data_IF_842439855066
#
_entry.id   IF_842439855066
#
_cell.length_a   1.000
_cell.length_b   1.000
_cell.length_c   1.000
_cell.angle_alpha   90.00
_cell.angle_beta   90.00
_cell.angle_gamma   90.00
#
_symmetry.space_group_name_H-M   'P 1'
#
loop_
_entity.id
_entity.type
_entity.pdbx_description
1 polymer ?
#
# COMPACT_ATOMS: atom_id res chain seq x y z
N UNK A 1 9.19 11.80 -1.53
CA UNK A 1 10.09 12.26 0.48
C UNK A 1 10.47 10.47 0.69
N UNK A 2 11.30 10.56 1.62
CA UNK A 2 11.29 9.36 2.43
C UNK A 2 12.20 8.87 1.50
N UNK A 3 12.90 7.26 1.81
CA UNK A 3 13.84 6.83 1.15
C UNK A 3 14.00 6.27 -0.06
N UNK A 4 12.22 5.85 0.04
CA UNK A 4 11.49 6.03 -1.61
C UNK A 4 11.26 7.20 -2.40
N UNK A 5 12.32 8.48 -2.21
CA UNK A 5 11.90 9.71 -3.11
C UNK A 5 12.60 9.30 -4.23
N UNK A 6 11.93 9.12 -5.65
CA UNK A 6 12.50 8.80 -6.90
C UNK A 6 11.34 7.59 -7.57
N UNK A 7 10.88 6.82 -6.85
CA UNK A 7 9.39 6.08 -7.50
C UNK A 7 8.64 6.53 -8.38
N UNK A 8 8.66 6.37 -9.59
CA UNK A 8 7.76 6.71 -10.16
C UNK A 8 6.56 5.56 -10.37
N UNK A 9 6.84 4.46 -9.96
CA UNK A 9 5.55 3.52 -10.57
C UNK A 9 5.79 3.68 -11.81
N UNK A 10 3.92 3.17 -12.37
CA UNK A 10 4.19 3.32 -13.98
C UNK A 10 4.02 4.37 -14.87
N UNK A 11 4.63 5.70 -14.28
CA UNK A 11 4.60 6.75 -14.99
C UNK A 11 5.00 6.57 -16.64
N UNK A 12 5.46 6.47 -16.57
CA UNK A 12 6.44 6.11 -18.18
C UNK A 12 5.36 5.24 -18.75
N UNK A 13 4.52 4.71 -18.45
CA UNK A 13 3.73 3.68 -18.69
C UNK A 13 2.20 3.56 -19.10
N UNK A 14 1.61 3.09 -20.21
CA UNK A 14 0.19 3.04 -20.32
C UNK A 14 -0.97 3.07 -19.27
N UNK A 15 -2.06 3.78 -19.24
CA UNK A 15 -3.14 3.42 -18.17
C UNK A 15 -2.97 1.63 -18.78
N UNK A 16 -3.64 0.81 -17.52
CA UNK A 16 -4.57 -0.39 -17.77
C UNK A 16 -5.71 0.00 -16.57
N UNK A 17 -6.90 -0.60 -17.38
CA UNK A 17 -8.33 -0.75 -16.62
C UNK A 17 -8.72 -1.67 -15.90
N UNK A 18 -8.43 -2.62 -14.64
CA UNK A 18 -9.40 -3.44 -13.99
C UNK A 18 -10.42 -3.52 -14.45
N UNK A 19 -11.22 -3.75 -15.11
CA UNK A 19 -12.77 -4.32 -15.50
C UNK A 19 -13.30 -5.64 -14.66
N UNK A 20 -12.50 -6.46 -14.15
CA UNK A 20 -12.92 -8.04 -13.92
C UNK A 20 -12.24 -8.07 -12.76
N UNK A 21 -12.59 -8.73 -11.16
CA UNK A 21 -12.33 -8.95 -10.13
C UNK A 21 -12.18 -10.37 -9.80
N UNK A 22 -12.16 -11.09 -10.57
CA UNK A 22 -11.78 -12.45 -10.86
C UNK A 22 -10.57 -12.70 -10.70
N UNK A 23 -9.82 -13.58 -9.79
CA UNK A 23 -8.32 -14.40 -10.07
C UNK A 23 -7.73 -15.55 -10.66
N UNK A 24 -7.26 -15.87 -11.26
CA UNK A 24 -6.38 -17.14 -11.61
C UNK A 24 -5.17 -17.26 -11.67
N UNK A 25 -4.47 -17.73 -10.39
CA UNK A 25 -3.12 -17.41 -10.49
C UNK A 25 -1.94 -17.90 -11.51
N UNK A 26 -2.55 -18.88 -12.29
CA UNK A 26 -1.64 -19.47 -13.50
C UNK A 26 -2.08 -18.86 -14.66
N UNK A 27 -3.21 -18.61 -15.02
CA UNK A 27 -3.77 -18.19 -16.59
C UNK A 27 -4.57 -16.85 -16.07
N UNK A 28 -4.12 -15.86 -15.71
CA UNK A 28 -4.84 -14.83 -15.67
C UNK A 28 -5.17 -13.84 -17.15
N UNK A 29 -6.20 -13.39 -17.44
CA UNK A 29 -7.29 -12.80 -18.61
C UNK A 29 -6.74 -11.17 -18.38
N UNK A 30 -6.38 -10.81 -19.38
CA UNK A 30 -7.04 -9.56 -19.67
C UNK A 30 -8.00 -8.92 -18.75
N UNK A 31 -7.91 -7.41 -18.53
CA UNK A 31 -9.33 -6.97 -17.71
C UNK A 31 -8.84 -7.20 -16.28
N UNK A 32 -8.21 -8.40 -15.55
CA UNK A 32 -7.85 -8.84 -14.33
C UNK A 32 -6.66 -7.83 -13.52
N UNK A 33 -6.61 -7.68 -12.31
CA UNK A 33 -5.70 -7.51 -11.86
C UNK A 33 -4.31 -7.86 -11.71
N UNK A 34 -4.24 -9.33 -11.69
CA UNK A 34 -3.06 -9.72 -12.06
C UNK A 34 -2.37 -9.93 -13.39
N UNK A 35 -3.35 -9.73 -14.56
CA UNK A 35 -2.73 -9.69 -15.81
C UNK A 35 -2.11 -8.19 -16.04
N UNK A 36 -2.32 -7.19 -15.23
CA UNK A 36 -2.11 -5.82 -15.48
C UNK A 36 -0.61 -6.03 -14.51
N UNK A 37 -0.94 -6.88 -13.30
CA UNK A 37 0.58 -6.73 -12.87
C UNK A 37 1.89 -7.83 -13.26
N UNK A 38 1.70 -8.52 -13.68
CA UNK A 38 2.70 -9.45 -14.23
C UNK A 38 3.18 -9.15 -15.70
N UNK A 39 2.93 -7.78 -16.26
CA UNK A 39 3.78 -7.63 -17.45
C UNK A 39 4.85 -6.54 -17.11
N UNK A 40 5.19 -7.31 -18.62
CA UNK A 40 6.79 -6.27 -18.51
C UNK A 40 7.03 -4.99 -19.09
N UNK A 41 5.99 -4.25 -19.37
CA UNK A 41 6.03 -2.56 -20.04
C UNK A 41 5.58 -1.52 -18.54
N UNK A 42 6.04 -0.77 -17.83
CA UNK A 42 5.36 -0.15 -17.07
C UNK A 42 4.11 0.08 -17.35
N UNK A 43 3.54 0.07 -16.17
CA UNK A 43 1.86 0.27 -16.14
C UNK A 43 0.98 1.22 -14.99
N UNK A 44 0.26 2.00 -15.25
CA UNK A 44 -0.63 2.69 -14.55
C UNK A 44 -1.79 1.88 -14.46
N UNK A 45 -2.41 1.26 -12.97
CA UNK A 45 -2.88 0.04 -13.39
C UNK A 45 -4.26 1.19 -12.12
N UNK A 46 -5.32 1.43 -12.96
CA UNK A 46 -6.69 2.22 -12.45
C UNK A 46 -8.00 0.78 -12.41
N UNK A 47 -9.14 1.44 -11.69
CA UNK A 47 -10.11 0.02 -11.52
C UNK A 47 -11.60 1.32 -12.22
N UNK A 48 -11.96 0.06 -12.90
CA UNK A 48 -13.50 0.64 -13.84
C UNK A 48 -14.30 1.27 -12.57
N UNK A 49 -14.68 0.41 -11.57
CA UNK A 49 -15.93 0.50 -10.25
C UNK A 49 -15.32 0.23 -9.18
N UNK A 50 -15.85 0.01 -8.08
CA UNK A 50 -15.26 -0.53 -6.65
C UNK A 50 -15.36 -1.86 -7.07
N UNK A 51 -14.78 -2.82 -6.42
CA UNK A 51 -14.17 -4.06 -6.42
C UNK A 51 -13.88 -4.66 -4.97
N UNK A 52 -14.49 -5.85 -5.07
CA UNK A 52 -13.66 -7.07 -3.76
C UNK A 52 -13.35 -7.79 -4.77
N UNK A 53 -11.56 -7.94 -5.05
CA UNK A 53 -11.03 -8.91 -5.59
C UNK A 53 -10.65 -9.90 -4.22
N UNK A 54 -10.67 -11.56 -4.98
CA UNK A 54 -10.31 -12.27 -3.38
C UNK A 54 -9.26 -13.18 -4.86
N UNK A 55 -8.21 -12.67 -3.88
CA UNK A 55 -6.29 -13.06 -4.48
C UNK A 55 -6.62 -14.96 -4.22
N UNK A 56 -6.26 -15.71 -5.08
CA UNK A 56 -6.42 -17.47 -4.68
C UNK A 56 -4.85 -17.51 -4.51
N UNK A 57 -3.79 -16.82 -5.02
CA UNK A 57 -2.91 -16.98 -4.39
C UNK A 57 -1.81 -15.82 -4.09
N UNK A 58 -0.49 -15.37 -3.35
CA UNK A 58 -0.49 -14.29 -3.31
C UNK A 58 -0.25 -13.36 -5.11
N UNK A 59 -0.33 -12.05 -5.01
CA UNK A 59 -0.33 -11.47 -6.19
C UNK A 59 1.33 -10.97 -6.34
N UNK A 60 1.99 -11.97 -6.80
CA UNK A 60 3.46 -11.27 -7.54
C UNK A 60 3.33 -10.80 -8.41
N UNK A 61 3.88 -9.84 -8.87
CA UNK A 61 4.12 -9.07 -9.86
C UNK A 61 5.70 -8.47 -10.23
N UNK A 62 5.30 -7.91 -11.26
CA UNK A 62 6.60 -7.34 -11.87
C UNK A 62 7.13 -5.87 -11.47
N UNK A 63 8.38 -4.99 -11.73
CA UNK A 63 8.66 -4.13 -11.31
C UNK A 63 7.83 -2.89 -12.18
N UNK A 64 8.01 -1.55 -12.46
CA UNK A 64 7.31 -0.24 -12.73
C UNK A 64 5.86 -0.47 -12.91
N UNK A 65 5.30 -0.32 -11.44
CA UNK A 65 3.94 -0.61 -11.76
C UNK A 65 3.47 0.73 -10.91
N UNK A 66 2.04 0.89 -11.20
CA UNK A 66 1.03 1.82 -9.80
C UNK A 66 0.04 0.72 -9.86
N UNK A 67 -0.24 0.58 -8.71
CA UNK A 67 -1.73 -0.20 -8.50
C UNK A 67 -2.34 1.23 -7.20
N UNK A 68 -3.04 1.94 -8.54
CA UNK A 68 -4.08 3.69 -7.91
C UNK A 68 -5.51 3.24 -7.62
N UNK A 69 -5.93 2.67 -6.24
CA UNK A 69 -7.09 2.06 -6.29
C UNK A 69 -8.50 3.92 -6.10
N UNK A 70 -7.56 4.73 -6.66
CA UNK A 70 -8.36 6.45 -6.18
C UNK A 70 -9.68 6.49 -6.92
N UNK A 71 -11.14 7.07 -6.67
CA UNK A 71 -11.90 7.54 -6.87
C UNK A 71 -13.23 6.26 -6.61
N UNK A 72 -13.00 5.04 -6.59
CA UNK A 72 -13.61 3.92 -6.21
C UNK A 72 -12.78 3.10 -4.90
N UNK A 73 -13.91 2.27 -4.17
CA UNK A 73 -13.17 1.41 -3.14
C UNK A 73 -12.97 0.18 -3.53
N UNK A 74 -11.76 -0.32 -3.37
CA UNK A 74 -10.90 -1.67 -4.07
C UNK A 74 -10.54 -2.27 -2.76
N UNK A 75 -11.25 -3.38 -2.62
CA UNK A 75 -10.75 -4.48 -1.75
C UNK A 75 -10.11 -5.65 -2.17
N UNK A 76 -8.86 -5.86 -1.44
CA UNK A 76 -8.24 -7.34 -1.26
C UNK A 76 -8.08 -7.74 -0.46
N UNK A 77 -9.24 -8.89 -0.48
CA UNK A 77 -9.64 -9.69 0.65
C UNK A 77 -10.36 -10.99 0.77
N UNK A 78 -10.46 -11.70 1.87
CA UNK A 78 -11.03 -12.65 1.61
C UNK A 78 -9.97 -14.35 1.42
N UNK A 79 -8.45 -13.72 1.07
CA UNK A 79 -7.65 -14.48 0.03
C UNK A 79 -5.74 -13.97 0.47
N UNK A 80 -5.43 -14.61 -0.46
CA UNK A 80 -3.79 -14.04 -0.74
C UNK A 80 -3.71 -12.62 -0.45
N UNK A 81 -2.50 -12.18 -0.13
CA UNK A 81 -2.06 -10.76 -0.24
C UNK A 81 -1.23 -10.47 -1.75
N UNK A 82 -0.20 -9.36 -0.69
CA UNK A 82 0.17 -9.13 -2.17
C UNK A 82 1.96 -9.00 -1.86
N UNK A 83 2.87 -9.73 -2.91
CA UNK A 83 4.37 -10.30 -2.71
C UNK A 83 4.82 -9.30 -3.90
N UNK A 84 5.83 -8.31 -3.38
CA UNK A 84 6.73 -7.55 -4.02
C UNK A 84 8.30 -8.18 -3.81
N UNK A 85 8.15 -9.39 -5.03
CA UNK A 85 9.67 -9.79 -4.83
C UNK A 85 10.71 -9.90 -6.02
N UNK A 86 12.19 -8.89 -5.44
CA UNK A 86 13.03 -8.69 -6.49
C UNK A 86 12.97 -7.90 -7.36
N UNK A 87 11.38 -6.99 -6.94
CA UNK A 87 11.40 -5.79 -8.00
C UNK A 87 11.91 -4.49 -7.68
N UNK A 88 11.38 -3.38 -8.79
CA UNK A 88 11.74 -1.98 -7.93
C UNK A 88 10.50 -1.29 -8.65
N UNK A 89 10.84 -0.21 -8.11
CA UNK A 89 10.14 1.33 -8.65
C UNK A 89 8.14 0.77 -8.64
N UNK A 90 7.60 0.10 -7.29
CA UNK A 90 6.48 0.05 -7.40
C UNK A 90 5.66 1.16 -6.44
N UNK A 91 4.76 1.63 -6.63
CA UNK A 91 3.58 2.44 -6.42
C UNK A 91 2.64 1.63 -5.76
N UNK A 92 2.21 1.57 -4.39
CA UNK A 92 0.80 0.59 -4.28
C UNK A 92 -0.23 1.68 -3.46
N UNK A 93 -1.30 1.74 -4.08
CA UNK A 93 -1.92 3.14 -3.52
C UNK A 93 -3.40 3.12 -3.41
N UNK A 94 -4.16 3.17 -2.41
CA UNK A 94 -5.31 3.96 -1.96
C UNK A 94 -6.31 2.38 -2.36
N UNK A 95 -6.01 1.15 -1.50
CA UNK A 95 -6.54 0.24 -1.62
C UNK A 95 -6.66 -0.23 -0.06
N UNK A 96 -7.47 -1.20 0.06
CA UNK A 96 -8.15 -1.77 1.09
C UNK A 96 -8.11 -3.03 1.20
N UNK A 97 -6.80 -3.67 2.18
CA UNK A 97 -6.20 -5.35 2.29
C UNK A 97 -6.65 -5.44 3.69
N UNK A 98 -7.79 -6.59 3.80
CA UNK A 98 -8.02 -7.42 4.79
C UNK A 98 -8.62 -8.26 5.03
N UNK A 99 -8.77 -8.96 5.83
CA UNK A 99 -9.36 -10.58 5.72
C UNK A 99 -8.64 -11.68 5.20
N UNK A 100 -7.11 -11.27 5.15
CA UNK A 100 -6.00 -11.89 4.43
C UNK A 100 -5.76 -13.53 5.22
N UNK A 101 -5.78 -14.59 4.23
CA UNK A 101 -5.24 -15.82 4.75
C UNK A 101 -3.77 -16.56 3.60
N UNK A 102 -3.59 -17.12 4.50
CA UNK A 102 -2.34 -18.36 3.89
C UNK A 102 -3.03 -18.71 2.44
N UNK A 103 -2.05 -18.59 1.62
CA UNK A 103 -2.72 -19.19 -0.03
C UNK A 103 -2.11 -20.57 0.60
N UNK A 104 -2.56 -21.82 0.01
CA UNK A 104 -1.86 -23.18 -0.30
C UNK A 104 -0.72 -23.24 -1.01
N UNK A 105 -0.45 -22.38 -1.66
CA UNK A 105 0.77 -22.42 -2.66
C UNK A 105 -0.18 -23.23 -3.96
N UNK A 106 0.87 -23.70 -4.80
CA UNK A 106 0.95 -24.46 -5.86
C UNK A 106 1.71 -23.31 -7.13
N UNK A 107 1.01 -23.36 -8.32
CA UNK A 107 1.28 -22.51 -9.62
C UNK A 107 0.95 -21.02 -9.55
N UNK A 108 1.83 -20.48 -9.90
CA UNK A 108 1.84 -19.18 -9.59
C UNK A 108 2.57 -18.37 -10.26
N UNK A 109 1.51 -17.29 -11.42
CA UNK A 109 2.18 -16.68 -12.94
C UNK A 109 2.87 -15.50 -12.23
N UNK A 110 3.58 -14.67 -12.14
CA UNK A 110 4.78 -13.75 -11.73
C UNK A 110 5.18 -12.26 -12.91
N UNK A 111 5.17 -13.54 -14.07
CA UNK A 111 5.80 -12.95 -15.32
C UNK A 111 4.78 -13.27 -16.48
N UNK A 112 4.76 -12.25 -17.22
CA UNK A 112 3.66 -13.00 -18.69
C UNK A 112 4.83 -13.93 -19.69
N UNK A 113 6.20 -14.58 -19.19
CA UNK A 113 7.14 -15.54 -19.52
C UNK A 113 7.52 -16.53 -18.45
N UNK A 114 6.99 -15.67 -17.21
CA UNK A 114 7.44 -17.15 -15.84
C UNK A 114 6.28 -17.35 -15.11
N UNK A 115 6.00 -18.81 -15.06
CA UNK A 115 5.29 -19.44 -14.20
C UNK A 115 5.89 -20.16 -12.71
N UNK A 116 6.01 -20.00 -11.87
CA UNK A 116 6.63 -20.93 -10.77
C UNK A 116 5.75 -21.35 -10.04
N UNK A 117 6.54 -23.01 -9.27
CA UNK A 117 5.67 -23.41 -7.99
C UNK A 117 6.00 -22.85 -6.73
N UNK A 118 5.36 -22.46 -5.91
CA UNK A 118 5.38 -21.70 -4.38
C UNK A 118 4.80 -22.64 -3.57
N UNK A 119 5.31 -22.36 -2.47
CA UNK A 119 5.05 -22.89 -1.36
C UNK A 119 3.65 -22.13 -0.73
N UNK A 120 2.74 -22.66 0.45
CA UNK A 120 2.37 -21.86 1.39
C UNK A 120 2.85 -20.63 1.67
N UNK A 121 1.97 -19.39 1.72
CA UNK A 121 2.78 -18.17 2.00
C UNK A 121 2.34 -17.80 2.99
N UNK A 122 2.48 -17.00 4.03
CA UNK A 122 3.05 -16.61 5.32
C UNK A 122 1.20 -15.68 5.87
N UNK A 123 0.44 -15.04 4.76
CA UNK A 123 -0.56 -15.06 4.90
C UNK A 123 -0.76 -13.24 5.49
N UNK A 124 0.62 -12.70 4.73
CA UNK A 124 0.46 -10.90 5.05
C UNK A 124 -0.39 -10.26 4.19
N UNK A 125 -1.05 -9.04 4.68
CA UNK A 125 -1.11 -8.01 3.59
C UNK A 125 -0.32 -7.78 2.55
N UNK A 126 0.86 -7.51 2.33
CA UNK A 126 1.75 -6.61 1.72
C UNK A 126 3.38 -7.27 1.66
N UNK A 127 4.20 -8.36 1.18
CA UNK A 127 5.24 -8.77 1.81
C UNK A 127 6.46 -8.32 0.75
N UNK A 128 6.99 -8.02 1.21
CA UNK A 128 8.57 -7.00 0.26
C UNK A 128 9.52 -7.71 0.77
N UNK A 129 10.49 -8.37 -0.41
CA UNK A 129 11.48 -8.62 -0.48
C UNK A 129 12.57 -9.07 -1.80
N UNK A 130 13.80 -8.42 -1.13
CA UNK A 130 14.88 -7.73 -1.99
C UNK A 130 14.28 -7.06 -2.76
N UNK A 131 13.43 -5.71 -2.60
CA UNK A 131 13.00 -5.06 -3.31
C UNK A 131 13.55 -3.56 -3.01
N UNK A 132 13.53 -2.96 -4.22
CA UNK A 132 13.80 -1.49 -3.73
C UNK A 132 13.06 -0.42 -4.13
N UNK A 133 13.04 1.10 -4.05
CA UNK A 133 12.04 2.02 -3.97
C UNK A 133 10.74 1.50 -4.39
N UNK A 134 9.99 1.34 -3.24
CA UNK A 134 9.07 1.01 -2.88
C UNK A 134 8.19 1.82 -2.29
N UNK A 135 6.83 2.35 -2.63
CA UNK A 135 6.06 3.25 -1.78
C UNK A 135 4.44 2.70 -2.00
N UNK A 136 4.35 2.44 -0.21
CA UNK A 136 2.86 1.84 -0.02
C UNK A 136 1.82 3.47 0.75
N UNK A 137 1.07 3.31 0.09
CA UNK A 137 0.57 4.92 0.16
C UNK A 137 -1.03 5.47 0.74
N UNK A 138 -1.85 5.22 1.72
CA UNK A 138 -2.91 5.41 1.91
C UNK A 138 -3.49 4.19 1.23
N UNK A 139 -2.76 2.98 1.96
CA UNK A 139 -3.33 1.75 2.26
C UNK A 139 -4.28 1.51 3.41
N UNK A 140 -5.39 1.17 3.81
CA UNK A 140 -5.88 0.90 4.95
C UNK A 140 -5.94 -0.66 4.67
N UNK A 141 -5.32 -1.04 6.07
CA UNK A 141 -5.35 -2.35 6.18
C UNK A 141 -5.36 -3.32 7.43
N UNK A 142 -5.87 -4.37 8.08
CA UNK A 142 -6.85 -5.18 9.24
C UNK A 142 -6.67 -6.57 9.06
N UNK A 143 -6.67 -7.05 10.32
CA UNK A 143 -7.29 -8.49 9.83
C UNK A 143 -6.60 -9.58 9.22
N UNK A 144 -5.32 -8.86 8.50
CA UNK A 144 -4.54 -10.52 8.23
C UNK A 144 -4.09 -11.37 8.59
N UNK A 145 -3.61 -12.53 8.31
CA UNK A 145 -3.12 -13.49 9.29
C UNK A 145 -2.54 -13.67 9.96
N UNK A 146 -0.85 -13.16 9.55
CA UNK A 146 0.29 -12.78 10.38
C UNK A 146 0.40 -11.39 10.27
N UNK A 147 1.15 -10.73 9.10
CA UNK A 147 1.90 -9.27 9.50
C UNK A 147 0.64 -8.55 8.45
N UNK A 148 0.24 -7.11 8.52
CA UNK A 148 0.07 -5.96 7.90
C UNK A 148 1.10 -6.33 6.40
N UNK A 149 1.98 -5.78 7.26
CA UNK A 149 3.02 -5.63 5.86
C UNK A 149 4.38 -6.21 6.54
N UNK A 150 5.43 -7.04 5.78
CA UNK A 150 6.61 -7.71 6.04
C UNK A 150 7.39 -6.88 4.72
N UNK A 151 8.68 -6.84 5.18
CA UNK A 151 9.80 -5.89 4.08
C UNK A 151 10.72 -6.83 4.33
N UNK A 152 11.95 -7.73 3.90
CA UNK A 152 13.00 -8.45 4.36
C UNK A 152 14.10 -8.32 3.01
N UNK A 153 15.25 -8.91 3.55
CA UNK A 153 16.36 -9.24 2.20
C UNK A 153 17.04 -8.08 1.70
N UNK A 154 16.75 -6.67 2.61
CA UNK A 154 17.59 -5.56 1.72
C UNK A 154 16.37 -4.66 1.46
N UNK A 155 15.34 -4.93 1.54
CA UNK A 155 14.31 -4.17 0.77
C UNK A 155 14.25 -2.21 1.91
N UNK A 156 13.77 -1.59 0.39
CA UNK A 156 13.11 0.19 0.84
C UNK A 156 11.88 0.44 0.85
N UNK A 157 11.22 -0.10 2.22
CA UNK A 157 9.86 -0.40 2.15
C UNK A 157 9.34 0.54 3.72
N UNK A 158 7.92 -0.06 3.56
CA UNK A 158 6.65 0.60 4.65
C UNK A 158 5.84 -0.95 5.18
N UNK A 159 6.11 -1.73 5.93
CA UNK A 159 6.66 -2.08 7.13
C UNK A 159 7.05 -3.47 7.45
N UNK A 160 7.44 -3.68 8.77
CA UNK A 160 8.03 -4.99 9.16
C UNK A 160 9.46 -5.39 8.67
N UNK A 161 10.99 -5.26 9.17
CA UNK A 161 12.20 -5.62 8.54
C UNK A 161 13.34 -6.49 9.12
N UNK A 162 13.89 -6.94 7.81
CA UNK A 162 14.36 -7.69 7.82
C UNK A 162 13.92 -9.54 8.62
N UNK A 163 13.94 -10.33 7.48
CA UNK A 163 13.59 -11.84 7.68
C UNK A 163 14.59 -12.97 8.89
N UNK A 164 15.70 -12.38 8.38
CA UNK A 164 16.95 -13.36 9.35
C UNK A 164 18.29 -13.10 9.86
N UNK A 165 17.99 -13.22 11.05
CA UNK A 165 18.89 -12.85 12.05
C UNK A 165 20.82 -12.65 11.71
N UNK A 166 20.29 -13.59 10.57
CA UNK A 166 22.01 -14.02 9.78
C UNK A 166 22.37 -13.10 8.23
N UNK A 167 21.49 -12.62 7.81
CA UNK A 167 22.05 -11.62 6.43
C UNK A 167 22.27 -10.45 6.48
N UNK A 168 23.38 -10.58 6.57
CA UNK A 168 24.49 -9.02 6.09
C UNK A 168 23.83 -7.86 4.99
N UNK A 169 22.85 -8.51 4.45
CA UNK A 169 22.91 -7.43 2.97
C UNK A 169 21.69 -6.29 3.67
N UNK A 170 20.49 -6.60 4.78
CA UNK A 170 19.57 -6.18 6.09
C UNK A 170 20.05 -4.26 6.42
N UNK A 171 21.37 -4.96 6.42
CA UNK A 171 22.77 -3.20 7.02
C UNK A 171 22.15 -2.23 6.03
N UNK A 172 21.81 -2.22 4.45
CA UNK A 172 21.69 -1.60 3.42
C UNK A 172 20.30 -0.76 3.89
N UNK A 173 19.14 -1.69 4.42
CA UNK A 173 17.92 -1.51 4.36
C UNK A 173 17.98 0.25 5.37
N UNK A 174 16.90 1.39 3.66
CA UNK A 174 16.49 2.23 4.72
C UNK A 174 15.47 2.56 4.53
N UNK A 175 14.61 3.05 5.59
CA UNK A 175 12.94 2.84 5.57
C UNK A 175 12.55 4.08 6.19
N UNK A 176 11.15 5.26 5.14
CA UNK A 176 10.74 5.44 6.11
C UNK A 176 9.19 5.70 6.59
N UNK A 177 8.90 5.57 7.86
CA UNK A 177 7.79 5.20 8.44
C UNK A 177 6.87 6.38 8.90
N UNK A 178 6.41 7.24 7.68
CA UNK A 178 6.03 8.55 8.00
C UNK A 178 4.00 8.70 7.35
N UNK A 179 3.66 9.40 8.73
CA UNK A 179 2.75 10.19 8.88
C UNK A 179 1.50 8.65 8.84
N UNK A 180 1.51 7.74 9.41
CA UNK A 180 0.38 6.74 9.56
C UNK A 180 -0.34 6.83 10.41
N UNK A 181 -1.42 6.03 10.57
CA UNK A 181 -1.97 6.30 11.54
C UNK A 181 -2.15 4.89 12.07
N UNK A 182 -1.77 4.50 13.30
CA UNK A 182 -1.31 3.29 14.24
C UNK A 182 -2.99 3.02 15.12
N UNK A 183 -3.90 2.61 14.65
CA UNK A 183 -5.34 2.17 15.05
C UNK A 183 -5.36 1.25 16.21
N UNK A 184 -6.55 1.12 16.74
CA UNK A 184 -7.46 0.00 17.75
C UNK A 184 -6.91 -0.90 17.09
N UNK A 185 -6.66 -2.27 18.24
CA UNK A 185 -6.17 -3.41 18.19
C UNK A 185 -4.90 -4.04 17.58
N UNK A 186 -4.22 -3.35 17.12
CA UNK A 186 -2.83 -3.53 16.87
C UNK A 186 -1.72 -4.12 17.97
N UNK A 187 -1.42 -5.29 18.18
CA UNK A 187 -0.88 -5.88 19.58
C UNK A 187 0.78 -4.92 19.25
N UNK A 188 1.76 -5.07 18.53
CA UNK A 188 3.01 -4.44 18.37
C UNK A 188 3.38 -4.73 16.67
N UNK A 189 4.31 -4.18 16.65
CA UNK A 189 5.70 -4.46 15.66
C UNK A 189 5.31 -3.00 14.26
N UNK A 190 5.33 -1.86 15.33
CA UNK A 190 4.65 -0.25 14.42
C UNK A 190 6.10 0.37 14.38
N UNK A 191 6.58 0.30 13.97
CA UNK A 191 7.53 -0.87 13.00
C UNK A 191 8.23 -1.81 13.90
N UNK A 192 8.66 -3.62 13.24
CA UNK A 192 9.57 -4.24 14.40
C UNK A 192 10.95 -4.51 13.28
N UNK A 193 11.89 -3.74 13.55
CA UNK A 193 13.00 -3.80 12.92
C UNK A 193 14.03 -4.58 13.06
N UNK A 194 14.71 -5.32 11.72
CA UNK A 194 16.07 -5.92 12.39
C UNK A 194 17.05 -5.17 11.63
N UNK A 195 18.01 -4.96 11.69
CA UNK A 195 19.35 -4.01 10.92
C UNK A 195 18.83 -2.90 10.60
N UNK A 196 19.96 -2.35 9.30
CA UNK A 196 19.07 -0.66 8.75
C UNK A 196 19.03 -0.10 9.37
N UNK A 197 18.25 0.93 9.00
CA UNK A 197 18.14 2.57 8.87
C UNK A 197 16.49 3.00 8.78
N UNK A 198 16.36 2.91 9.93
CA UNK A 198 14.28 3.12 9.86
C UNK A 198 14.42 4.65 10.49
N UNK A 199 13.49 5.48 9.84
CA UNK A 199 13.41 6.76 10.09
C UNK A 199 11.84 6.51 10.42
N UNK A 200 10.81 6.92 11.57
CA UNK A 200 9.87 7.03 12.18
C UNK A 200 9.20 8.35 12.13
N UNK A 201 8.25 9.18 11.71
CA UNK A 201 7.86 11.03 11.32
C UNK A 201 6.53 10.71 11.25
N UNK A 202 6.35 11.25 12.16
CA UNK A 202 4.77 11.54 12.78
C UNK A 202 3.85 10.93 12.40
N UNK A 203 4.04 9.91 12.69
CA UNK A 203 2.62 9.04 13.22
C UNK A 203 1.88 8.89 14.09
N UNK A 204 0.78 8.86 14.21
CA UNK A 204 -0.33 8.85 15.34
C UNK A 204 -0.65 7.52 15.99
N UNK A 205 0.31 7.35 16.64
CA UNK A 205 0.02 5.59 17.41
C UNK A 205 -0.97 6.22 19.24
N UNK A 206 -2.55 5.77 18.90
CA UNK A 206 -3.46 5.77 19.64
C UNK A 206 -3.51 4.40 20.68
N UNK A 207 -3.08 3.27 20.48
CA UNK A 207 -3.31 1.94 21.21
C UNK A 207 -2.36 0.87 20.62
N UNK A 208 -1.50 0.48 21.45
CA UNK A 208 -1.00 -1.01 21.34
C UNK A 208 -1.20 -1.64 22.15
N UNK A 209 -0.85 -2.91 22.30
CA UNK A 209 -1.13 -3.87 23.12
C UNK A 209 -0.28 -4.59 24.03
N UNK A 210 1.11 -4.83 23.28
CA UNK A 210 2.26 -5.49 24.06
C UNK A 210 3.36 -4.18 23.66
N UNK A 211 3.87 -3.81 22.58
CA UNK A 211 4.84 -2.10 22.32
C UNK A 211 4.30 -1.36 21.46
N UNK A 212 4.85 -0.09 20.96
CA UNK A 212 4.87 0.47 19.83
C UNK A 212 5.93 0.00 18.71
N UNK A 213 6.87 0.29 19.12
CA UNK A 213 8.39 0.18 18.34
C UNK A 213 8.99 -0.48 18.73
N UNK A 214 9.70 -1.92 17.94
CA UNK A 214 10.54 -2.95 18.66
C UNK A 214 11.60 -3.23 17.70
N UNK A 215 12.66 -4.04 17.78
CA UNK A 215 13.32 -4.57 17.33
C UNK A 215 14.74 -5.66 17.56
N UNK A 216 15.26 -6.25 17.17
CA UNK A 216 16.47 -7.24 17.37
C UNK A 216 17.54 -6.77 16.70
N UNK A 217 18.73 -7.63 16.71
CA UNK A 217 20.12 -7.20 15.67
C UNK A 217 20.11 -6.35 15.41
N UNK A 218 20.68 -5.20 16.23
CA UNK A 218 20.87 -4.05 16.37
C UNK A 218 19.93 -2.99 14.97
N UNK A 219 19.33 -2.59 14.67
CA UNK A 219 18.32 -1.34 13.82
C UNK A 219 18.55 -0.54 14.53
N UNK A 220 18.88 0.70 13.24
CA UNK A 220 18.95 2.19 13.98
C UNK A 220 17.85 2.80 14.23
N UNK A 221 17.07 3.20 15.13
CA UNK A 221 15.81 3.67 14.88
C UNK A 221 15.95 4.81 15.49
N UNK A 222 15.47 6.09 14.68
CA UNK A 222 15.15 7.22 14.69
C UNK A 222 13.30 7.92 14.58
N UNK A 223 13.14 8.14 15.70
CA UNK A 223 11.68 8.33 15.99
C UNK A 223 11.69 9.92 16.25
N UNK A 224 10.86 11.22 15.11
CA UNK A 224 10.62 12.11 15.35
C UNK A 224 9.32 12.78 14.94
N UNK A 225 8.55 13.62 15.50
CA UNK A 225 7.70 14.39 16.38
C UNK A 225 7.01 13.26 15.77
N UNK A 226 6.40 12.31 16.42
CA UNK A 226 5.54 11.44 16.25
C UNK A 226 4.25 11.75 17.86
N UNK A 227 3.52 10.61 17.52
CA UNK A 227 2.44 11.14 18.63
C UNK A 227 1.94 10.08 19.63
N UNK A 228 2.53 9.19 20.58
CA UNK A 228 1.91 7.87 21.38
C UNK A 228 0.95 8.42 22.41
N UNK A 229 -0.55 7.47 22.59
CA UNK A 229 -1.04 7.58 23.78
C UNK A 229 -0.60 6.00 24.22
N UNK A 230 -0.38 6.13 25.30
CA UNK A 230 -0.32 4.48 25.68
C UNK A 230 -1.70 4.18 26.53
N UNK A 231 -1.84 2.88 26.46
CA UNK A 231 -3.00 2.23 26.70
C UNK A 231 -3.21 2.58 28.14
N UNK A 232 -4.65 2.57 28.53
CA UNK A 232 -4.74 2.38 30.13
C UNK A 232 -3.84 1.50 31.02
N UNK A 233 -3.89 0.79 30.61
CA UNK A 233 -2.82 -0.47 31.49
C UNK A 233 -1.14 0.11 31.24
N UNK A 234 -1.01 -0.03 32.81
CA UNK A 234 -0.03 0.20 33.40
C UNK A 234 1.51 -0.04 33.03
N UNK A 235 1.22 -1.72 32.51
CA UNK A 235 2.57 -2.69 32.22
C UNK A 235 2.79 -2.16 30.78
N UNK A 236 1.89 -1.47 30.25
CA UNK A 236 2.13 -1.26 28.40
C UNK A 236 2.46 0.31 28.16
N UNK A 237 3.34 1.22 28.83
CA UNK A 237 3.35 2.70 29.09
C UNK A 237 4.91 2.91 28.08
N UNK A 238 6.20 1.67 27.97
CA UNK A 238 6.86 1.97 27.09
C UNK A 238 6.45 1.48 25.82
N UNK A 239 7.00 2.30 24.73
CA UNK A 239 6.96 3.01 23.96
C UNK A 239 7.86 1.67 22.99
N UNK A 240 8.73 1.84 23.51
CA UNK A 240 9.78 0.29 23.08
C UNK A 240 10.08 -0.86 23.17
N UNK A 241 10.55 -2.07 22.44
CA UNK A 241 11.26 -2.93 22.70
C UNK A 241 11.93 -4.13 21.78
N UNK A 242 12.85 -4.34 23.13
CA UNK A 242 13.81 -4.77 22.26
C UNK A 242 14.34 -6.27 22.85
N UNK A 243 14.03 -7.11 21.31
CA UNK A 243 13.51 -8.78 21.78
C UNK A 243 15.11 -9.20 21.59
N UNK A 244 15.46 -9.90 21.82
CA UNK A 244 16.34 -11.35 21.93
C UNK A 244 18.14 -10.70 22.34
N UNK A 245 17.86 -9.61 22.85
CA UNK A 245 19.32 -9.18 23.68
C UNK A 245 19.44 -8.82 24.72
N UNK A 246 20.19 -8.97 25.58
CA UNK A 246 20.52 -7.82 27.24
C UNK A 246 20.28 -6.85 27.08
N UNK A 247 20.59 -6.27 28.04
CA UNK A 247 20.64 -4.55 28.23
C UNK A 247 22.04 -4.01 27.99
N UNK A 248 22.82 -5.13 28.50
CA UNK A 248 24.10 -4.22 28.05
C UNK A 248 24.75 -4.36 26.54
N UNK A 249 23.98 -4.99 25.92
CA UNK A 249 24.09 -5.50 24.35
C UNK A 249 23.07 -4.06 23.55
N UNK A 250 21.83 -3.95 23.88
CA UNK A 250 20.94 -3.37 23.46
C UNK A 250 21.22 -2.05 23.74
N UNK A 251 21.77 -1.38 24.76
CA UNK A 251 22.46 0.13 24.84
C UNK A 251 23.00 0.80 24.00
N UNK A 252 23.62 -0.23 23.44
CA UNK A 252 24.38 0.13 22.05
C UNK A 252 24.02 0.57 20.91
N UNK A 253 22.94 0.31 20.52
CA UNK A 253 21.67 0.48 19.80
C UNK A 253 21.16 1.87 19.66
N UNK A 254 21.45 2.51 18.43
CA UNK A 254 21.12 3.66 18.40
C UNK A 254 19.57 4.05 17.89
N UNK A 255 19.08 4.58 19.36
CA UNK A 255 17.25 4.40 19.16
C UNK A 255 17.12 5.82 19.79
N UNK A 256 16.84 6.84 18.98
CA UNK A 256 16.45 8.01 19.63
C UNK A 256 15.10 8.40 19.19
N UNK A 257 14.63 9.45 19.85
CA UNK A 257 13.01 10.29 20.14
C UNK A 257 13.74 11.35 20.33
N UNK A 258 13.08 12.45 19.27
CA UNK A 258 12.84 13.70 19.16
C UNK A 258 12.12 14.50 18.53
N UNK A 259 11.12 15.41 19.55
CA UNK A 259 10.08 16.34 19.39
C UNK A 259 8.78 15.20 19.60
N UNK A 260 8.77 13.80 19.90
CA UNK A 260 7.57 13.22 19.97
C UNK A 260 6.47 13.61 20.80
N UNK A 261 5.73 13.30 21.22
CA UNK A 261 4.19 14.01 21.85
C UNK A 261 3.93 12.67 22.73
N UNK A 262 4.36 12.43 23.98
CA UNK A 262 3.97 11.11 24.69
C UNK A 262 2.75 11.77 25.67
N UNK A 263 1.67 10.80 25.80
CA UNK A 263 0.39 11.10 26.02
C UNK A 263 -0.15 9.67 26.97
N UNK A 264 -0.64 10.42 28.39
CA UNK A 264 -1.20 8.67 29.12
C UNK A 264 -0.11 8.25 29.58
N UNK A 265 1.10 8.70 29.64
CA UNK A 265 2.00 8.25 30.46
C UNK A 265 3.10 7.35 29.54
N UNK A 266 3.14 7.40 28.11
CA UNK A 266 4.07 6.78 27.40
C UNK A 266 5.23 7.38 27.48
N UNK A 267 6.34 6.31 27.08
CA UNK A 267 7.30 6.70 27.40
C UNK A 267 8.53 5.85 26.20
N UNK A 268 9.70 6.87 25.50
CA UNK A 268 10.45 6.00 24.63
C UNK A 268 11.83 5.81 25.49
N UNK A 269 12.38 5.02 25.66
CA UNK A 269 13.94 4.21 26.21
C UNK A 269 14.72 4.95 25.61
N UNK A 270 15.59 5.36 25.41
CA UNK A 270 16.14 6.09 24.62
C UNK A 270 17.63 4.89 24.66
N UNK A 271 18.90 4.79 23.02
CA UNK A 271 19.79 4.18 23.26
C UNK A 271 21.05 4.57 22.10
N UNK A 272 21.77 4.08 22.34
CA UNK A 272 23.06 4.37 21.58
C UNK A 272 23.61 5.66 21.72
N UNK A 273 24.14 6.12 20.62
CA UNK A 273 24.71 7.67 20.46
C UNK A 273 23.60 9.09 20.55
N UNK A 274 24.05 9.47 21.57
CA UNK A 274 23.12 10.88 21.34
C UNK A 274 23.50 11.85 20.27
N UNK A 275 24.48 11.80 19.62
CA UNK A 275 24.76 12.58 18.82
C UNK A 275 24.27 12.34 17.05
N UNK A 276 23.97 10.88 16.61
CA UNK A 276 23.58 10.41 15.70
C UNK A 276 23.10 11.09 15.14
N UNK A 277 21.84 11.78 14.95
CA UNK A 277 21.26 12.52 14.18
C UNK A 277 21.41 13.71 13.79
N UNK A 278 22.96 14.01 14.81
CA UNK A 278 24.21 15.31 14.24
C UNK A 278 24.61 14.97 13.25
N UNK A 279 25.37 13.85 13.74
CA UNK A 279 26.58 13.70 13.12
C UNK A 279 26.39 12.81 11.19
N UNK A 280 25.01 12.20 11.26
CA UNK A 280 24.46 11.49 10.14
C UNK A 280 23.50 12.27 9.46
N UNK A 281 23.45 13.56 9.37
CA UNK A 281 22.12 14.47 8.54
C UNK A 281 21.99 14.35 6.96
N UNK A 282 23.50 13.57 6.23
CA UNK A 282 23.41 13.01 5.02
C UNK A 282 22.68 12.04 4.78
N UNK A 283 22.75 11.25 6.10
CA UNK A 283 21.96 10.09 5.43
C UNK A 283 20.30 10.05 5.68
N UNK A 284 19.54 11.05 5.94
CA UNK A 284 18.46 11.21 6.68
C UNK A 284 17.88 11.06 5.31
N UNK A 285 16.60 11.21 5.05
CA UNK A 285 15.30 10.76 3.34
C UNK A 285 14.78 12.48 3.36
N UNK A 286 15.37 13.18 4.10
CA UNK A 286 15.09 14.82 3.38
C UNK A 286 13.37 15.28 4.13
N UNK A 287 12.81 14.36 5.46
CA UNK A 287 11.42 14.84 6.18
C UNK A 287 11.92 15.55 7.30
N UNK A 288 11.13 16.32 7.48
CA UNK A 288 11.65 17.28 8.46
C UNK A 288 10.34 16.62 9.53
N UNK A 289 10.30 16.66 10.50
CA UNK A 289 9.26 16.69 11.54
C UNK A 289 8.79 17.89 11.83
N UNK A 290 6.70 17.88 11.85
CA UNK A 290 6.14 19.04 12.65
C UNK A 290 6.05 18.01 13.53
N UNK A 291 5.55 19.56 14.94
CA UNK A 291 5.43 19.14 16.41
C UNK A 291 4.01 18.01 16.48
N UNK A 292 4.40 17.08 17.70
CA UNK A 292 3.63 15.78 18.00
C UNK A 292 2.18 16.30 18.41
N UNK A 293 1.56 17.55 18.58
CA UNK A 293 0.07 18.22 18.65
C UNK A 293 -0.51 18.22 17.14
N UNK A 294 0.27 18.55 15.93
CA UNK A 294 -0.41 18.33 14.62
C UNK A 294 -0.73 17.20 13.91
N UNK A 295 0.03 16.06 14.57
CA UNK A 295 0.45 14.94 13.95
C UNK A 295 -1.31 14.35 13.79
N UNK A 296 -2.49 14.75 14.70
CA UNK A 296 -3.31 14.20 14.78
C UNK A 296 -4.30 14.73 13.51
N UNK A 297 -3.93 16.07 13.21
CA UNK A 297 -4.19 16.38 12.12
C UNK A 297 -3.86 16.36 11.09
N UNK A 298 -2.51 15.92 11.02
CA UNK A 298 -2.05 15.34 9.67
C UNK A 298 -2.12 14.51 9.15
N UNK A 299 -2.33 13.39 9.86
CA UNK A 299 -2.47 11.61 9.85
C UNK A 299 -4.08 11.58 9.27
N UNK A 300 -4.69 12.80 9.49
CA UNK A 300 -5.95 12.23 9.48
C UNK A 300 -6.79 13.26 7.99
N UNK A 301 -5.88 14.57 7.53
CA UNK A 301 -6.66 15.63 6.68
C UNK A 301 -5.41 15.30 5.48
N UNK A 302 -4.31 14.36 5.23
CA UNK A 302 -3.50 14.50 4.67
C UNK A 302 -4.00 14.14 2.99
N UNK A 303 -4.93 15.16 2.37
CA UNK A 303 -5.58 14.88 0.87
C UNK A 303 -5.26 16.88 0.43
N UNK A 304 -5.20 16.48 -0.84
CA UNK A 304 -5.40 17.40 -2.24
C UNK A 304 -5.66 17.19 -3.36
N UNK A 305 -5.99 17.87 -4.28
CA UNK A 305 -6.68 17.62 -5.82
C UNK A 305 -5.58 18.50 -6.47
N UNK A 306 -5.82 18.20 -7.79
CA UNK A 306 -4.95 18.88 -9.09
C UNK A 306 -6.09 19.19 -10.16
N UNK A 307 -5.79 20.46 -10.58
CA UNK A 307 -6.95 20.53 -11.99
C UNK A 307 -7.51 19.72 -12.44
N UNK A 308 -6.16 19.15 -13.06
CA UNK A 308 -6.16 18.07 -14.35
C UNK A 308 -6.40 16.71 -13.53
N UNK A 309 -6.98 16.81 -12.38
CA UNK A 309 -7.15 14.85 -11.60
C UNK A 309 -8.39 15.07 -10.54
N UNK A 310 -9.15 16.34 -11.06
CA UNK A 310 -10.55 17.01 -10.38
C UNK A 310 -11.13 15.93 -9.05
N UNK A 311 -10.64 14.99 -8.93
CA UNK A 311 -11.67 13.91 -7.89
C UNK A 311 -10.39 12.84 -7.45
N UNK A 312 -9.11 13.43 -7.23
CA UNK A 312 -8.06 11.95 -6.89
C UNK A 312 -7.14 12.99 -6.26
N UNK A 313 -6.87 12.73 -4.41
CA UNK A 313 -6.31 13.59 -3.72
C UNK A 313 -5.07 12.98 -3.03
N UNK A 314 -4.05 13.99 -3.06
CA UNK A 314 -2.79 14.22 -1.79
C UNK A 314 -1.79 15.64 -1.64
N UNK A 315 -2.18 16.00 -0.27
CA UNK A 315 -1.49 17.18 0.39
C UNK A 315 -1.18 17.96 -0.29
N UNK A 316 -1.40 19.59 0.60
CA UNK A 316 -0.45 20.68 0.49
C UNK A 316 -0.32 21.26 2.22
N UNK A 317 0.57 21.80 2.29
CA UNK A 317 0.99 22.92 3.62
C UNK A 317 0.11 23.69 4.23
N UNK A 318 0.30 23.41 5.23
CA UNK A 318 -1.13 24.33 5.85
C UNK A 318 -0.26 26.03 6.48
N UNK A 319 0.37 26.30 5.92
CA UNK A 319 1.10 28.09 6.71
C UNK A 319 0.80 28.76 5.40
N UNK A 320 0.17 30.32 5.77
CA UNK A 320 0.16 31.22 4.49
C UNK A 320 1.25 31.39 3.80
N UNK A 321 0.04 31.98 2.79
CA UNK A 321 1.15 32.71 1.69
C UNK A 321 2.07 33.71 1.29
N UNK A 322 2.51 33.67 2.82
CA UNK A 322 3.45 35.06 3.07
C UNK A 322 4.83 34.36 3.58
N UNK A 323 5.03 33.36 4.27
CA UNK A 323 5.74 32.34 4.50
C UNK A 323 6.15 31.18 3.81
N UNK A 324 6.95 31.10 2.57
CA UNK A 324 7.58 29.99 2.00
C UNK A 324 7.72 28.83 3.22
N UNK A 325 6.81 27.82 3.36
CA UNK A 325 6.84 26.70 3.57
C UNK A 325 8.01 25.92 2.53
N UNK A 326 9.46 25.06 3.16
CA UNK A 326 10.12 24.52 2.19
C UNK A 326 9.72 23.19 1.74
N UNK A 327 8.61 22.91 1.98
CA UNK A 327 8.00 21.50 1.80
C UNK A 327 7.25 21.33 0.55
N UNK A 328 7.53 21.24 -0.15
CA UNK A 328 7.56 20.68 -1.75
C UNK A 328 6.11 21.02 -2.40
N UNK A 329 6.21 21.46 -3.97
CA UNK A 329 5.35 21.60 -4.49
C UNK A 329 5.78 20.05 -5.97
N UNK A 330 5.11 19.33 -5.89
CA UNK A 330 4.65 18.60 -7.01
C UNK A 330 4.23 19.60 -8.15
N UNK A 331 4.51 19.57 -9.68
CA UNK A 331 4.73 20.23 -10.71
C UNK A 331 3.78 19.26 -11.89
N UNK A 332 2.52 19.11 -12.09
CA UNK A 332 1.96 18.52 -13.24
C UNK A 332 2.86 19.07 -14.45
N UNK A 333 2.57 18.08 -15.56
CA UNK A 333 3.09 18.41 -16.81
C UNK A 333 1.66 19.02 -17.34
N UNK A 334 1.59 20.13 -17.26
CA UNK A 334 0.81 20.79 -18.23
C UNK A 334 0.43 20.59 -19.38
N UNK A 335 -0.55 19.80 -19.23
CA UNK A 335 -0.99 19.13 -20.80
C UNK A 335 -1.95 20.48 -21.15
N UNK A 336 -1.65 20.63 -22.50
CA UNK A 336 -2.59 22.01 -22.82
C UNK A 336 -3.99 21.74 -22.53
N UNK A 337 -4.29 23.20 -22.38
CA UNK A 337 -5.96 22.82 -22.27
C UNK A 337 -6.82 22.12 -23.64
N UNK A 338 -6.02 22.40 -24.82
CA UNK A 338 -6.94 21.39 -26.06
C UNK A 338 -6.46 20.27 -26.03
N UNK A 339 -5.53 19.75 -25.12
CA UNK A 339 -5.42 18.06 -24.90
C UNK A 339 -6.44 17.57 -23.91
N UNK A 340 -6.45 18.48 -22.95
CA UNK A 340 -7.52 18.08 -21.67
C UNK A 340 -9.07 17.98 -22.11
N UNK A 341 -8.96 18.99 -23.60
CA UNK A 341 -10.76 19.41 -23.74
C UNK A 341 -11.27 18.16 -24.94
N UNK A 342 -10.07 17.80 -25.74
CA UNK A 342 -9.94 16.20 -26.23
C UNK A 342 -10.17 14.81 -25.95
N UNK A 343 -9.14 14.66 -24.45
CA UNK A 343 -9.58 13.89 -23.74
C UNK A 343 -10.90 13.37 -23.10
N UNK A 344 -11.41 15.06 -22.77
CA UNK A 344 -12.63 15.16 -22.08
C UNK A 344 -14.03 14.78 -23.14
N UNK A 345 -13.98 15.15 -24.28
CA UNK A 345 -14.84 15.00 -25.51
C UNK A 345 -14.68 13.64 -25.92
N UNK A 346 -13.62 12.74 -25.73
CA UNK A 346 -13.39 11.09 -25.61
C UNK A 346 -13.74 10.48 -24.53
N UNK A 347 -14.03 10.80 -23.44
CA UNK A 347 -14.83 10.24 -22.44
C UNK A 347 -16.41 10.60 -22.38
N UNK A 348 -16.76 11.21 -22.89
CA UNK A 348 -17.61 11.86 -23.45
C UNK A 348 -18.79 11.10 -24.49
N UNK A 349 -17.96 10.64 -24.98
CA UNK A 349 -18.47 10.14 -26.34
C UNK A 349 -18.13 8.29 -26.11
N UNK A 350 -17.25 8.12 -24.99
CA UNK A 350 -17.04 6.61 -24.69
C UNK A 350 -18.44 6.51 -23.93
N UNK A 351 -18.98 7.23 -22.76
CA UNK A 351 -20.07 7.35 -21.97
C UNK A 351 -21.54 7.08 -23.31
N UNK A 352 -21.26 7.31 -24.03
CA UNK A 352 -22.40 8.10 -24.94
C UNK A 352 -22.94 6.06 -25.80
N UNK A 353 -21.98 5.81 -25.50
CA UNK A 353 -21.13 4.54 -26.68
C UNK A 353 -21.95 3.20 -25.65
N UNK A 354 -21.62 3.59 -24.11
CA UNK A 354 -21.96 2.40 -23.57
C UNK A 354 -23.62 2.40 -22.79
N UNK A 355 -24.03 4.11 -22.66
CA UNK A 355 -25.30 4.02 -22.82
C UNK A 355 -26.19 3.00 -24.11
N UNK A 356 -25.60 3.03 -25.16
CA UNK A 356 -26.33 2.50 -26.10
C UNK A 356 -26.20 0.71 -25.72
N UNK A 357 -24.92 0.53 -25.73
CA UNK A 357 -24.63 -0.61 -25.73
C UNK A 357 -25.38 -1.48 -24.63
N UNK A 358 -25.71 -1.13 -23.61
CA UNK A 358 -26.61 -1.27 -22.74
C UNK A 358 -28.17 -1.40 -23.16
N UNK A 359 -28.61 -0.69 -23.50
CA UNK A 359 -29.89 -0.03 -24.17
C UNK A 359 -29.98 -1.56 -25.29
N UNK A 360 -29.45 -1.55 -26.47
CA UNK A 360 -28.58 -2.81 -27.45
C UNK A 360 -29.03 -4.00 -26.29
N UNK A 361 -28.32 -4.49 -25.47
CA UNK A 361 -28.82 -5.53 -24.50
C UNK A 361 -29.96 -5.76 -24.44
N UNK A 362 -30.49 -4.71 -23.54
CA UNK A 362 -32.31 -4.80 -23.11
C UNK A 362 -32.84 -5.24 -24.81
N UNK A 363 -32.52 -5.16 -25.66
CA UNK A 363 -33.56 -5.04 -26.26
C UNK A 363 -33.00 -6.49 -26.65
N UNK A 364 -31.97 -6.95 -26.87
CA UNK A 364 -32.07 -8.30 -27.19
C UNK A 364 -32.50 -9.67 -26.51
N UNK A 365 -32.06 -9.10 -25.46
CA UNK A 365 -33.26 -10.02 -23.78
C UNK A 365 -34.23 -10.04 -24.18
N UNK A 366 -34.95 -9.26 -24.70
CA UNK A 366 -36.89 -8.71 -25.21
C UNK A 366 -36.67 -9.99 -26.21
N UNK A 367 -36.15 -9.14 -27.38
CA UNK A 367 -36.50 -10.53 -28.29
C UNK A 367 -35.87 -12.01 -28.37
N UNK A 368 -35.16 -12.80 -27.41
CA UNK A 368 -34.92 -13.90 -27.14
C UNK A 368 -35.80 -14.35 -25.96
N UNK A 369 -36.46 -13.70 -25.45
CA UNK A 369 -37.66 -13.94 -24.23
C UNK A 369 -39.12 -13.96 -25.06
N UNK A 370 -39.30 -13.19 -26.21
CA UNK A 370 -40.33 -13.81 -27.11
C UNK A 370 -39.88 -15.21 -28.38
N UNK A 371 -38.76 -14.90 -28.53
CA UNK A 371 -38.64 -16.48 -29.90
C UNK A 371 -38.55 -17.62 -28.32
N UNK A 372 -38.22 -17.28 -26.95
CA UNK A 372 -37.88 -18.83 -26.46
C UNK A 372 -39.90 -19.03 -26.22
N UNK A 373 -40.53 -18.00 -25.96
CA UNK A 373 -41.99 -18.19 -25.57
C UNK A 373 -43.07 -18.52 -27.05
N UNK A 374 -42.04 -18.27 -28.41
CA UNK A 374 -42.89 -18.66 -29.74
C UNK A 374 -42.38 -19.91 -29.72
N UNK A 375 -41.44 -20.68 -29.50
CA UNK A 375 -40.80 -21.74 -29.04
C UNK A 375 -41.60 -22.81 -28.81
N UNK A 376 -42.19 -22.53 -27.26
CA UNK A 376 -43.09 -23.00 -25.98
C UNK A 376 -44.71 -23.36 -26.37
N UNK A 377 -44.75 -21.93 -26.96
CA UNK A 377 -46.49 -21.97 -27.53
C UNK A 377 -46.60 -23.74 -28.72
N UNK A 378 -45.21 -23.57 -29.76
CA UNK A 378 -45.67 -24.52 -31.07
C UNK A 378 -44.82 -26.19 -30.15
N UNK A 379 -44.26 -25.97 -29.30
CA UNK A 379 -44.23 -27.25 -28.70
C UNK A 379 -45.34 -27.86 -27.93
N UNK A 380 -46.00 -27.04 -27.34
CA UNK A 380 -47.55 -27.20 -26.80
C UNK A 380 -48.40 -27.46 -27.94
N UNK A 381 -48.49 -27.03 -28.81
CA UNK A 381 -49.65 -27.04 -29.99
C UNK A 381 -49.53 -28.99 -30.53
N UNK A 382 -47.88 -29.13 -30.57
CA UNK A 382 -47.51 -30.67 -31.18
C UNK A 382 -47.83 -31.82 -30.07
N UNK A 383 -47.70 -31.17 -28.50
CA UNK A 383 -48.45 -32.21 -27.76
C UNK A 383 -49.84 -32.51 -27.66
N UNK A 384 -50.74 -31.58 -28.67
CA UNK A 384 -52.40 -31.65 -28.19
C UNK A 384 -52.58 -32.36 -29.31
N UNK A 385 -51.72 -32.66 -30.68
CA UNK A 385 -51.62 -33.75 -31.23
C UNK A 385 -51.21 -34.81 -31.47
N UNK A 386 -51.13 -35.11 -30.52
CA UNK A 386 -50.54 -36.81 -29.92
C UNK A 386 -51.08 -37.15 -28.98
#
# INVERSE_FOLDING_TARGET
MGFAKGTTGGKAGRIYVVTDNSDDSSNPKPGTLRYGVIQKEPLWIIFVTSMNIRLTQELIMQSDKTIDGRGVNVHIANGAGIMLQYVKNVIIHGLRIHDIHEGSGGMIRDGVDHIGIRTKSDGDGISIFGSSNIWVDHVSMWRCYDGLVDAVEGSTAVMLFGASDSSSIDQRMQITVAFNHFGKRLIQRMPRCRWGFIHVVNNDYTHWNMYAIGGSQHPTIISQGNRFIAPPDQFKKEITKRDYAPESVWKQWTWRSQGDLFMNGAFFVESGDPDWTRKHIDLFDGISSASGDQVTWITSHLIWTTPSNSGRKFFNCPKSKIYSCGYWKWEDEVFSNTLLTAIKELVDALNVVEEKMDKLREEVAKLEALNLKSLKCQILKKKKNT
#
